data_IF_132801339726
#
_entry.id   IF_132801339726
#
_cell.length_a   1.000
_cell.length_b   1.000
_cell.length_c   1.000
_cell.angle_alpha   90.00
_cell.angle_beta   90.00
_cell.angle_gamma   90.00
#
_symmetry.space_group_name_H-M   'P 1'
#
loop_
_entity.id
_entity.type
_entity.pdbx_description
1 polymer ?
#
# COMPACT_ATOMS: atom_id res chain seq x y z
N UNK A 1 -21.67 -0.14 21.48
CA UNK A 1 -22.57 -0.54 20.15
C UNK A 1 -22.09 0.67 18.91
N UNK A 2 -22.06 1.86 19.62
CA UNK A 2 -21.52 3.46 18.73
C UNK A 2 -20.15 2.78 18.08
N UNK A 3 -19.39 2.75 18.56
CA UNK A 3 -17.78 2.09 18.09
C UNK A 3 -17.87 1.20 16.78
N UNK A 4 -18.34 0.00 17.30
CA UNK A 4 -18.52 -1.24 16.59
C UNK A 4 -19.39 -0.72 14.95
N UNK A 5 -20.63 -0.34 15.25
CA UNK A 5 -21.38 0.38 13.97
C UNK A 5 -20.30 1.72 13.20
N UNK A 6 -20.02 2.23 13.98
CA UNK A 6 -18.83 3.23 13.40
C UNK A 6 -17.51 2.78 12.60
N UNK A 7 -16.65 1.63 13.28
CA UNK A 7 -16.07 0.77 12.71
C UNK A 7 -16.67 -0.28 11.35
N UNK A 8 -17.52 -0.86 11.12
CA UNK A 8 -18.23 -1.88 9.88
C UNK A 8 -18.46 -0.56 9.25
N UNK A 9 -19.40 0.41 9.62
CA UNK A 9 -19.65 1.10 8.65
C UNK A 9 -18.53 1.95 7.78
N UNK A 10 -17.52 2.62 8.46
CA UNK A 10 -16.30 3.00 7.89
C UNK A 10 -15.47 2.41 6.87
N UNK A 11 -15.03 1.06 7.68
CA UNK A 11 -14.44 0.11 7.06
C UNK A 11 -15.50 -0.52 5.12
N UNK A 12 -16.86 -0.57 5.36
CA UNK A 12 -17.42 -1.10 4.48
C UNK A 12 -17.17 0.64 3.21
N UNK A 13 -17.20 1.55 3.86
CA UNK A 13 -17.62 2.91 2.98
C UNK A 13 -16.07 3.11 2.36
N UNK A 14 -14.79 2.68 2.98
CA UNK A 14 -13.54 2.15 2.40
C UNK A 14 -13.40 1.24 1.75
N UNK A 15 -13.68 0.15 1.85
CA UNK A 15 -13.93 -0.73 0.63
C UNK A 15 -14.75 -0.49 -0.20
N UNK A 16 -15.72 -0.24 -0.34
CA UNK A 16 -17.07 0.01 -1.44
C UNK A 16 -16.07 1.27 -2.18
N UNK A 17 -15.65 2.44 -1.41
CA UNK A 17 -14.78 3.76 -1.99
C UNK A 17 -13.26 3.25 -2.99
N UNK A 18 -12.56 2.17 -2.47
CA UNK A 18 -11.35 1.67 -3.33
C UNK A 18 -12.04 1.39 -4.21
N UNK A 19 -12.60 0.60 -4.43
CA UNK A 19 -13.71 -0.41 -5.07
C UNK A 19 -13.80 0.53 -6.67
N UNK A 20 -14.57 1.24 -6.23
CA UNK A 20 -15.68 2.69 -6.84
C UNK A 20 -14.45 3.09 -7.92
N UNK A 21 -13.32 3.90 -6.61
CA UNK A 21 -12.18 4.95 -6.73
C UNK A 21 -11.49 4.48 -8.43
N UNK A 22 -11.00 3.07 -7.39
CA UNK A 22 -8.92 2.53 -8.32
C UNK A 22 -10.14 2.22 -9.74
N UNK A 23 -11.38 1.67 -10.32
CA UNK A 23 -12.14 1.11 -11.27
C UNK A 23 -12.53 2.38 -12.46
N UNK A 24 -13.31 3.78 -11.73
CA UNK A 24 -13.64 4.88 -12.35
C UNK A 24 -12.14 5.83 -12.95
N UNK A 25 -11.14 5.53 -11.83
CA UNK A 25 -10.09 6.53 -12.31
C UNK A 25 -9.40 5.96 -13.18
N UNK A 26 -9.13 4.53 -13.14
CA UNK A 26 -8.71 3.57 -14.45
C UNK A 26 -9.04 4.17 -15.74
N UNK A 27 -10.47 3.77 -15.64
CA UNK A 27 -11.09 4.35 -16.65
C UNK A 27 -11.77 5.65 -17.31
N UNK A 28 -11.18 6.67 -16.57
CA UNK A 28 -11.02 7.99 -16.69
C UNK A 28 -9.79 8.17 -17.88
N UNK A 29 -8.51 7.73 -16.69
CA UNK A 29 -7.02 7.62 -16.92
C UNK A 29 -7.14 7.16 -18.60
N UNK A 30 -7.58 6.11 -18.73
CA UNK A 30 -7.49 5.43 -20.41
C UNK A 30 -8.37 6.54 -21.47
N UNK A 31 -9.24 7.15 -21.14
CA UNK A 31 -9.97 7.79 -21.69
C UNK A 31 -9.57 9.05 -21.75
N UNK A 32 -9.17 9.65 -20.27
CA UNK A 32 -8.32 11.09 -20.73
C UNK A 32 -7.07 11.29 -21.63
N UNK A 33 -6.25 9.82 -20.85
CA UNK A 33 -4.58 10.25 -21.55
C UNK A 33 -4.23 8.77 -22.76
N UNK A 34 -5.51 8.95 -23.89
CA UNK A 34 -5.42 7.96 -24.75
C UNK A 34 -4.51 7.82 -25.93
N UNK A 35 -3.52 9.32 -26.08
CA UNK A 35 -2.40 9.73 -26.58
C UNK A 35 -0.99 9.61 -25.99
N UNK A 36 -1.47 9.42 -24.47
CA UNK A 36 0.00 9.76 -23.60
C UNK A 36 0.24 8.48 -22.74
N UNK A 37 1.24 7.42 -23.36
CA UNK A 37 1.70 6.60 -22.26
C UNK A 37 1.79 6.63 -21.07
N UNK A 38 3.23 7.56 -20.93
CA UNK A 38 3.37 7.82 -19.61
C UNK A 38 2.05 8.75 -18.51
N UNK A 39 1.65 9.36 -19.16
CA UNK A 39 0.42 9.97 -18.49
C UNK A 39 -0.74 8.72 -17.71
N UNK A 40 -1.22 8.02 -19.11
CA UNK A 40 -1.34 6.62 -18.28
C UNK A 40 -1.03 5.70 -16.81
N UNK A 41 0.25 5.62 -17.02
CA UNK A 41 1.13 5.23 -16.07
C UNK A 41 1.39 5.75 -15.17
N UNK A 42 1.40 6.79 -14.62
CA UNK A 42 1.41 7.55 -13.90
C UNK A 42 0.00 7.81 -12.72
N UNK A 43 -0.83 7.74 -14.03
CA UNK A 43 -1.99 8.51 -12.95
C UNK A 43 -2.44 7.27 -12.90
N UNK A 44 -2.52 6.08 -13.60
CA UNK A 44 -2.95 4.66 -13.62
C UNK A 44 -2.84 3.64 -12.28
N UNK A 45 -1.01 4.53 -12.04
CA UNK A 45 -0.48 3.52 -10.89
C UNK A 45 -1.40 4.58 -9.36
N UNK A 46 -1.41 5.65 -9.68
CA UNK A 46 -1.21 6.68 -8.41
C UNK A 46 -3.06 6.62 -8.11
N UNK A 47 -4.05 6.21 -8.85
CA UNK A 47 -5.30 5.83 -8.99
C UNK A 47 -5.29 4.22 -7.97
N UNK A 48 -4.26 3.46 -7.67
CA UNK A 48 -4.19 2.26 -7.47
C UNK A 48 -4.00 2.69 -5.64
N UNK A 49 -2.76 3.81 -5.64
CA UNK A 49 -2.65 3.66 -4.31
C UNK A 49 -3.13 5.20 -3.46
N UNK A 50 -3.48 5.99 -4.05
CA UNK A 50 -4.12 6.75 -3.31
C UNK A 50 -4.98 6.11 -1.68
N UNK A 51 -6.12 5.20 -2.28
CA UNK A 51 -7.26 4.62 -0.93
C UNK A 51 -6.36 4.51 0.01
N UNK A 52 -4.80 3.83 0.20
CA UNK A 52 -4.14 3.66 1.21
C UNK A 52 -3.53 5.12 1.63
N UNK A 53 -3.04 5.95 1.36
CA UNK A 53 -2.76 7.38 1.65
C UNK A 53 -3.73 8.06 2.94
N UNK A 54 -5.17 7.70 2.26
CA UNK A 54 -5.92 8.38 3.19
C UNK A 54 -6.11 8.79 4.46
N UNK A 55 -6.19 7.21 4.87
CA UNK A 55 -6.86 6.82 6.32
C UNK A 55 -5.15 7.21 7.40
N UNK A 56 -4.06 7.02 6.81
CA UNK A 56 -3.04 8.17 7.63
C UNK A 56 -3.18 9.52 7.60
N UNK A 57 -3.41 10.12 6.35
CA UNK A 57 -3.86 11.53 6.49
C UNK A 57 -4.83 12.45 7.11
N UNK A 58 -5.86 11.23 7.18
CA UNK A 58 -6.74 11.67 8.78
C UNK A 58 -6.50 11.57 9.80
N UNK A 59 -5.84 10.80 10.26
CA UNK A 59 -5.01 10.56 11.47
C UNK A 59 -4.68 11.31 11.68
N UNK A 60 -3.27 11.76 11.22
CA UNK A 60 -2.19 12.74 11.22
C UNK A 60 -2.71 14.43 11.45
N UNK A 61 -3.33 14.48 9.76
CA UNK A 61 -4.53 15.65 10.11
C UNK A 61 -5.01 15.98 10.97
N UNK A 62 -5.94 15.25 11.50
CA UNK A 62 -7.25 15.54 12.56
C UNK A 62 -7.05 15.84 13.92
N UNK A 63 -6.19 15.66 14.25
CA UNK A 63 -5.75 16.78 15.64
C UNK A 63 -4.71 15.54 16.87
N UNK A 64 -4.47 16.27 17.65
CA UNK A 64 -3.29 16.37 18.77
C UNK A 64 -3.61 14.53 19.79
N UNK A 65 -4.27 13.73 19.81
CA UNK A 65 -4.63 12.76 20.15
C UNK A 65 -3.30 11.39 20.16
N UNK A 66 -2.87 11.15 21.14
CA UNK A 66 -2.00 9.77 21.17
C UNK A 66 -2.43 8.27 19.98
N UNK A 67 -3.48 8.09 20.81
CA UNK A 67 -4.63 7.25 19.74
C UNK A 67 -4.50 7.23 18.44
N UNK A 68 -4.73 8.69 17.68
CA UNK A 68 -4.88 8.72 16.49
C UNK A 68 -3.39 8.77 15.82
N UNK A 69 -2.64 8.74 16.44
CA UNK A 69 -0.92 8.62 15.87
C UNK A 69 -0.63 7.29 15.75
N UNK A 70 -1.05 6.01 16.79
CA UNK A 70 -1.09 4.95 16.98
C UNK A 70 -1.83 4.22 15.98
N UNK A 71 -3.36 4.81 15.69
CA UNK A 71 -4.18 4.55 14.29
C UNK A 71 -4.00 4.99 12.71
N UNK A 72 -2.55 5.99 12.30
CA UNK A 72 -2.03 6.07 11.34
C UNK A 72 -0.62 5.18 11.34
N UNK A 73 -0.09 5.52 12.20
CA UNK A 73 1.24 4.41 12.54
C UNK A 73 0.75 2.75 12.21
N UNK A 74 -0.09 2.48 12.36
CA UNK A 74 -0.86 1.09 11.91
C UNK A 74 -1.36 1.01 10.90
N UNK A 75 -2.17 2.18 10.45
CA UNK A 75 -2.61 1.92 8.66
C UNK A 75 -1.28 1.67 7.83
N UNK A 76 0.03 2.76 8.28
CA UNK A 76 1.40 2.91 7.23
C UNK A 76 1.92 1.39 7.39
N UNK A 77 2.03 0.81 8.29
CA UNK A 77 2.81 -0.34 8.70
C UNK A 77 1.63 -1.40 8.35
N UNK A 78 0.48 -1.93 8.44
CA UNK A 78 -0.50 -2.44 8.35
C UNK A 78 -0.61 -3.49 6.97
N UNK A 79 -0.53 -1.95 6.34
CA UNK A 79 -0.63 -2.03 4.25
C UNK A 79 0.37 -3.29 3.73
N UNK A 80 1.67 -2.81 4.49
CA UNK A 80 2.78 -3.79 3.65
C UNK A 80 2.84 -5.09 4.26
N UNK A 81 2.54 -4.49 5.72
CA UNK A 81 2.25 -6.35 6.31
C UNK A 81 1.66 -7.43 5.75
N UNK A 82 0.36 -7.14 5.68
CA UNK A 82 -0.97 -7.72 4.96
C UNK A 82 -0.21 -8.36 3.50
N UNK A 83 0.42 -7.62 2.85
CA UNK A 83 0.84 -7.80 1.54
C UNK A 83 2.37 -9.02 1.80
N UNK A 84 3.28 -8.53 2.68
CA UNK A 84 4.73 -9.06 3.18
C UNK A 84 4.44 -10.50 3.22
N UNK A 85 3.49 -10.29 4.24
CA UNK A 85 3.41 -11.45 5.34
C UNK A 85 2.31 -12.38 5.02
N UNK A 86 1.76 -11.65 3.89
CA UNK A 86 0.09 -12.65 3.77
C UNK A 86 -0.11 -13.17 2.04
N UNK A 87 0.34 -12.23 1.36
CA UNK A 87 0.15 -12.31 -0.02
C UNK A 87 1.12 -12.47 -0.97
N UNK A 88 2.20 -12.28 -0.68
CA UNK A 88 3.66 -12.46 -0.85
C UNK A 88 4.10 -13.96 -1.22
N UNK A 89 3.99 -14.62 0.24
CA UNK A 89 3.66 -16.26 0.73
C UNK A 89 3.19 -17.01 -0.31
N UNK A 90 1.54 -16.08 -0.01
CA UNK A 90 0.52 -16.81 -1.10
C UNK A 90 0.77 -17.13 -2.88
N UNK A 91 1.39 -15.71 -3.47
CA UNK A 91 2.18 -15.55 -4.51
C UNK A 91 3.10 -16.74 -4.65
N UNK A 92 4.07 -16.93 -3.80
CA UNK A 92 5.12 -17.95 -3.86
C UNK A 92 4.99 -19.33 -3.97
N UNK A 93 3.45 -19.67 -3.42
CA UNK A 93 2.86 -20.63 -3.46
C UNK A 93 2.62 -21.56 -4.80
N UNK A 94 1.90 -20.30 -5.81
CA UNK A 94 1.19 -20.47 -6.96
C UNK A 94 3.03 -20.20 -7.69
N UNK A 95 3.83 -19.94 -7.49
CA UNK A 95 5.16 -20.49 -8.59
C UNK A 95 5.35 -21.35 -8.54
N UNK A 96 5.29 -22.42 -7.75
CA UNK A 96 5.70 -24.03 -7.97
C UNK A 96 5.08 -24.41 -9.14
N UNK A 97 4.12 -23.61 -10.34
CA UNK A 97 3.64 -24.54 -10.97
C UNK A 97 3.91 -23.42 -12.23
N UNK A 98 4.54 -22.37 -12.08
CA UNK A 98 4.71 -21.16 -13.16
C UNK A 98 5.69 -20.43 -12.28
N UNK A 99 7.04 -20.23 -13.04
CA UNK A 99 7.91 -19.52 -12.53
C UNK A 99 7.85 -18.16 -12.22
N UNK A 100 8.26 -17.26 -11.43
CA UNK A 100 8.57 -15.76 -11.44
C UNK A 100 9.59 -16.06 -12.31
N UNK A 101 9.69 -14.71 -13.29
CA UNK A 101 10.85 -15.01 -14.41
C UNK A 101 12.22 -14.47 -13.42
N UNK A 102 13.39 -14.67 -13.90
CA UNK A 102 14.62 -14.27 -13.46
C UNK A 102 14.89 -12.82 -13.37
N UNK A 103 14.10 -12.01 -14.34
CA UNK A 103 14.18 -10.45 -14.51
C UNK A 103 13.98 -9.78 -13.11
N UNK A 104 12.35 -10.47 -12.62
CA UNK A 104 11.87 -10.12 -11.69
C UNK A 104 12.68 -10.56 -10.31
N UNK A 105 13.34 -12.06 -9.91
CA UNK A 105 14.37 -12.36 -8.96
C UNK A 105 14.95 -11.70 -8.60
N UNK A 106 15.54 -11.44 -9.46
CA UNK A 106 16.79 -10.47 -9.90
C UNK A 106 16.63 -8.70 -9.28
N UNK A 107 15.42 -8.52 -9.86
CA UNK A 107 14.93 -7.09 -9.22
C UNK A 107 14.75 -7.08 -7.65
N UNK A 108 14.24 -7.72 -7.33
CA UNK A 108 13.56 -8.58 -5.86
C UNK A 108 14.94 -8.69 -5.11
N UNK A 109 15.65 -9.09 -5.26
CA UNK A 109 17.42 -9.62 -4.37
C UNK A 109 18.30 -7.77 -4.77
N UNK A 110 17.93 -7.35 -5.57
CA UNK A 110 18.26 -5.36 -5.27
C UNK A 110 17.22 -4.63 -4.61
N UNK A 111 16.24 -5.06 -4.86
CA UNK A 111 15.07 -3.66 -4.06
C UNK A 111 14.57 -4.04 -3.15
N UNK A 112 14.32 -5.47 -2.49
CA UNK A 112 13.90 -5.67 -0.89
C UNK A 112 14.77 -5.17 0.02
N UNK A 113 16.03 -5.38 0.22
CA UNK A 113 17.59 -5.10 0.53
C UNK A 113 16.77 -3.19 0.67
N UNK A 114 16.68 -2.60 0.15
CA UNK A 114 17.00 -1.03 0.13
C UNK A 114 15.79 -0.35 0.62
N UNK A 115 14.76 -1.14 0.34
CA UNK A 115 13.21 -1.03 1.40
C UNK A 115 13.60 -1.78 2.36
N UNK A 116 14.04 -2.71 3.06
CA UNK A 116 14.37 -2.95 3.97
C UNK A 116 15.05 -1.76 5.21
N UNK A 117 16.27 -1.63 4.31
CA UNK A 117 16.90 -0.52 4.76
C UNK A 117 16.04 1.10 5.32
N UNK A 118 15.12 1.55 3.92
CA UNK A 118 14.58 2.93 3.89
C UNK A 118 13.60 2.21 5.20
N UNK A 119 13.08 1.13 5.67
CA UNK A 119 12.04 1.03 6.63
C UNK A 119 13.16 0.83 7.86
N UNK A 120 13.64 0.36 8.06
CA UNK A 120 14.79 0.88 9.10
C UNK A 120 15.33 2.08 9.55
N UNK A 121 15.70 2.84 8.57
CA UNK A 121 15.68 4.32 8.76
C UNK A 121 14.64 5.00 9.28
N UNK A 122 12.97 4.83 9.07
CA UNK A 122 11.94 5.25 9.30
C UNK A 122 11.92 5.00 11.08
N UNK A 123 12.08 3.42 11.38
CA UNK A 123 12.15 2.97 12.60
C UNK A 123 12.93 3.81 13.24
N UNK A 124 13.87 3.90 12.76
CA UNK A 124 15.67 4.35 13.59
C UNK A 124 15.08 6.30 14.01
N UNK A 125 14.40 7.01 12.71
CA UNK A 125 13.69 7.99 12.94
C UNK A 125 12.85 8.11 14.06
N UNK A 126 12.16 7.71 13.83
CA UNK A 126 11.19 7.77 14.95
C UNK A 126 11.36 7.57 16.60
N UNK A 127 12.47 7.30 16.87
CA UNK A 127 13.49 7.00 18.05
C UNK A 127 13.90 8.01 18.69
N UNK A 128 14.09 9.21 17.56
CA UNK A 128 14.46 10.43 18.06
C UNK A 128 13.82 11.38 17.70
N UNK A 129 13.23 12.51 18.73
CA UNK A 129 11.88 14.02 18.47
C UNK A 129 13.16 14.46 17.68
N UNK A 130 13.10 14.61 16.40
CA UNK A 130 13.78 15.36 15.34
C UNK A 130 13.60 15.48 14.35
N UNK A 131 13.09 16.97 13.86
CA UNK A 131 11.75 17.41 12.90
C UNK A 131 12.92 17.54 11.71
N UNK A 132 13.83 17.97 11.40
CA UNK A 132 14.89 17.59 10.63
C UNK A 132 15.12 16.20 10.07
N UNK A 133 15.69 15.23 11.03
CA UNK A 133 16.06 13.66 10.94
C UNK A 133 14.66 13.25 10.08
N UNK A 134 13.35 13.40 10.53
CA UNK A 134 12.21 12.81 9.81
C UNK A 134 11.99 13.53 8.29
N UNK A 135 12.23 15.21 8.41
CA UNK A 135 12.21 15.80 6.67
C UNK A 135 12.97 14.86 6.02
N UNK A 136 14.29 15.09 6.20
CA UNK A 136 15.31 14.15 5.32
C UNK A 136 15.13 12.91 5.15
N UNK A 137 14.73 11.78 5.93
CA UNK A 137 14.54 10.39 5.71
C UNK A 137 12.96 10.80 4.76
N UNK A 138 12.32 11.50 5.02
CA UNK A 138 11.12 11.13 4.57
C UNK A 138 11.24 11.67 2.90
N UNK A 139 12.20 12.56 2.96
CA UNK A 139 12.52 13.47 1.46
C UNK A 139 13.43 12.34 0.75
N UNK A 140 13.93 11.86 1.25
CA UNK A 140 14.71 10.28 1.17
C UNK A 140 14.19 9.22 0.26
N UNK A 141 13.13 9.08 1.58
CA UNK A 141 12.09 7.79 0.88
C UNK A 141 11.17 7.78 -0.11
N UNK A 142 10.71 9.65 -0.53
CA UNK A 142 9.77 9.85 -1.25
C UNK A 142 10.82 9.87 -2.74
N UNK A 143 12.03 10.61 -2.27
CA UNK A 143 13.05 10.28 -4.24
C UNK A 143 13.07 8.93 -4.35
N UNK A 144 13.89 7.81 -3.02
CA UNK A 144 13.45 6.16 -3.53
C UNK A 144 12.96 5.58 -4.42
N UNK A 145 11.45 6.25 -4.53
CA UNK A 145 10.40 5.47 -5.43
C UNK A 145 10.50 5.94 -6.66
N UNK A 146 10.82 7.08 -7.46
CA UNK A 146 10.82 7.33 -8.43
C UNK A 146 12.53 6.54 -8.95
N UNK A 147 13.32 6.55 -7.82
CA UNK A 147 14.60 6.45 -8.16
C UNK A 147 14.33 4.72 -8.43
N UNK A 148 13.32 3.88 -7.82
CA UNK A 148 13.34 2.47 -8.20
C UNK A 148 12.81 2.46 -9.48
N UNK A 149 11.53 2.92 -9.67
CA UNK A 149 10.61 2.96 -10.46
C UNK A 149 11.28 3.39 -12.48
N UNK A 150 12.43 4.52 -12.34
CA UNK A 150 13.48 4.57 -13.18
C UNK A 150 14.43 3.72 -13.37
N UNK A 151 14.92 3.04 -12.43
CA UNK A 151 16.00 2.34 -12.28
C UNK A 151 15.70 0.98 -12.98
N UNK A 152 14.26 0.71 -13.35
CA UNK A 152 13.84 0.13 -14.28
C UNK A 152 14.04 0.32 -15.66
N UNK A 153 15.39 -0.64 -16.51
CA UNK A 153 15.00 -0.39 -17.84
C UNK A 153 13.91 -0.87 -18.63
N UNK A 154 13.05 0.26 -18.84
CA UNK A 154 12.17 0.11 -20.09
C UNK A 154 11.39 -1.23 -20.27
N UNK A 155 10.73 -2.07 -19.22
CA UNK A 155 9.67 -2.59 -19.78
C UNK A 155 8.27 -1.84 -19.47
N UNK A 156 7.68 -1.36 -20.59
CA UNK A 156 6.65 -0.94 -20.77
C UNK A 156 5.91 -1.75 -20.04
N UNK A 157 4.69 -1.36 -18.67
CA UNK A 157 3.56 -1.84 -18.13
C UNK A 157 3.16 -2.75 -19.12
N UNK A 158 2.81 -4.09 -19.15
CA UNK A 158 1.98 -4.85 -20.10
C UNK A 158 0.59 -3.93 -20.79
N UNK A 159 0.48 -3.33 -21.58
CA UNK A 159 -0.83 -2.63 -21.79
C UNK A 159 -1.65 -3.52 -22.13
N UNK A 160 -2.70 -2.99 -21.00
CA UNK A 160 -4.02 -3.82 -21.13
C UNK A 160 -4.92 -3.17 -22.04
N UNK A 161 -4.64 -3.06 -23.41
CA UNK A 161 -5.31 -3.07 -24.18
C UNK A 161 -6.40 -4.29 -24.83
N UNK A 162 -6.30 -5.56 -23.87
CA UNK A 162 -6.81 -6.38 -24.34
C UNK A 162 -7.84 -6.73 -23.77
N UNK A 163 -8.67 -6.01 -23.17
CA UNK A 163 -10.20 -5.93 -22.15
C UNK A 163 -10.25 -4.08 -22.67
N UNK A 164 -10.79 -4.06 -23.75
CA UNK A 164 -11.61 -2.58 -24.59
C UNK A 164 -13.32 -3.40 -23.53
N UNK A 165 -13.30 -3.12 -22.25
CA UNK A 165 -14.64 -3.57 -21.51
C UNK A 165 -15.03 -2.11 -22.27
N UNK A 166 -16.34 -2.07 -22.68
CA UNK A 166 -17.31 -0.91 -22.94
C UNK A 166 -17.56 -0.39 -21.59
N UNK A 167 -16.58 1.09 -21.46
CA UNK A 167 -16.62 2.03 -20.11
C UNK A 167 -17.72 2.27 -20.30
N UNK A 168 -18.72 2.64 -19.26
CA UNK A 168 -19.62 2.82 -19.30
C UNK A 168 -19.88 4.61 -19.52
N UNK A 169 -20.99 5.04 -20.43
CA UNK A 169 -20.77 6.68 -20.56
C UNK A 169 -20.13 7.67 -19.85
N UNK A 170 -19.37 8.76 -20.37
CA UNK A 170 -18.00 9.28 -19.75
C UNK A 170 -18.91 10.25 -18.15
N UNK A 171 -19.76 10.52 -18.14
CA UNK A 171 -20.86 11.21 -17.34
C UNK A 171 -21.15 10.01 -15.94
N UNK A 172 -21.24 8.77 -16.14
CA UNK A 172 -21.26 7.35 -15.56
C UNK A 172 -20.14 7.09 -14.78
N UNK A 173 -18.90 7.02 -15.21
CA UNK A 173 -17.88 6.61 -14.83
C UNK A 173 -17.35 8.13 -13.93
N UNK A 174 -17.46 9.01 -14.57
CA UNK A 174 -17.19 10.36 -13.59
C UNK A 174 -18.20 10.50 -12.57
N UNK A 175 -19.27 10.55 -12.29
CA UNK A 175 -19.75 9.98 -10.93
C UNK A 175 -19.51 8.91 -10.70
N UNK A 176 -19.52 7.83 -10.44
CA UNK A 176 -18.64 6.27 -9.95
C UNK A 176 -17.27 6.95 -9.61
N UNK A 177 -16.44 7.96 -9.83
CA UNK A 177 -15.36 8.53 -9.60
C UNK A 177 -15.88 9.35 -8.23
N UNK A 178 -16.50 10.33 -8.47
CA UNK A 178 -16.78 11.31 -7.55
C UNK A 178 -17.66 10.49 -6.29
N UNK A 179 -18.50 9.02 -6.32
CA UNK A 179 -18.90 8.50 -5.36
C UNK A 179 -18.16 7.58 -4.84
N UNK A 180 -16.74 7.02 -5.55
CA UNK A 180 -15.56 6.31 -5.27
C UNK A 180 -14.64 7.36 -4.11
N UNK A 181 -14.54 9.01 -4.71
CA UNK A 181 -13.75 9.92 -3.42
C UNK A 181 -14.51 10.39 -2.55
N UNK A 182 -16.31 10.51 -2.65
CA UNK A 182 -16.83 10.74 -1.23
C UNK A 182 -16.84 9.34 -0.13
N UNK A 183 -16.62 8.42 -0.76
CA UNK A 183 -16.97 7.69 0.76
C UNK A 183 -15.47 7.21 1.13
N UNK A 184 -14.15 7.48 0.13
CA UNK A 184 -13.04 7.74 0.44
C UNK A 184 -12.77 8.56 1.59
N UNK A 185 -13.09 9.61 1.13
CA UNK A 185 -13.39 11.03 2.45
C UNK A 185 -14.27 10.48 3.72
N UNK A 186 -15.64 10.27 3.30
CA UNK A 186 -15.88 9.83 4.61
C UNK A 186 -15.67 8.62 5.46
N UNK A 187 -15.44 7.24 4.66
CA UNK A 187 -14.95 5.90 5.28
C UNK A 187 -14.15 6.47 6.78
N UNK A 188 -13.18 6.71 6.43
CA UNK A 188 -11.84 6.86 7.40
C UNK A 188 -11.83 7.90 8.47
N UNK A 189 -12.54 8.62 8.07
CA UNK A 189 -13.11 9.48 9.16
C UNK A 189 -14.56 8.57 10.25
N UNK A 190 -15.10 7.92 9.33
CA UNK A 190 -16.08 6.70 10.71
C UNK A 190 -14.88 5.48 11.10
N UNK A 191 -14.24 5.50 10.55
CA UNK A 191 -13.63 3.85 10.67
C UNK A 191 -12.30 4.43 11.81
N UNK A 192 -11.96 5.52 11.90
CA UNK A 192 -10.59 5.98 12.92
C UNK A 192 -11.67 6.56 14.01
N UNK A 193 -12.85 6.90 14.03
CA UNK A 193 -13.81 7.19 14.86
C UNK A 193 -14.14 6.28 15.83
N UNK A 194 -14.38 5.04 15.20
CA UNK A 194 -15.00 3.82 15.64
C UNK A 194 -13.27 2.99 16.16
N UNK A 195 -12.35 3.10 15.46
CA UNK A 195 -11.29 2.31 16.42
C UNK A 195 -10.68 3.33 17.76
N UNK A 196 -10.79 4.10 17.68
CA UNK A 196 -10.72 5.08 18.82
C UNK A 196 -11.64 4.95 19.71
N UNK A 197 -12.73 4.87 19.62
CA UNK A 197 -13.50 4.32 20.39
C UNK A 197 -13.42 2.97 21.43
N UNK A 198 -12.56 2.55 20.43
CA UNK A 198 -12.52 0.99 21.62
C UNK A 198 -11.17 1.27 22.17
N UNK A 199 -10.12 2.38 22.00
CA UNK A 199 -9.02 2.30 22.56
C UNK A 199 -9.31 2.22 24.09
N UNK A 200 -10.62 3.00 24.70
CA UNK A 200 -11.21 3.00 26.38
C UNK A 200 -11.04 1.44 26.87
N UNK A 201 -10.86 0.08 26.28
CA UNK A 201 -10.59 -0.81 26.65
C UNK A 201 -9.00 -1.62 26.86
N UNK A 202 -8.50 -0.87 25.78
CA UNK A 202 -6.70 -1.26 25.55
C UNK A 202 -5.60 -0.74 25.69
N UNK A 203 -5.97 0.67 25.37
CA UNK A 203 -5.22 1.77 25.19
C UNK A 203 -4.81 1.98 24.08
N UNK A 204 -3.34 2.68 23.75
CA UNK A 204 -3.27 2.72 22.34
C UNK A 204 -2.64 1.54 21.41
N UNK A 205 -2.10 0.28 21.70
CA UNK A 205 -1.80 -1.38 21.35
C UNK A 205 -3.13 -2.22 20.68
N UNK A 206 -4.52 -1.33 21.64
CA UNK A 206 -5.46 -1.92 20.99
C UNK A 206 -6.14 -0.96 19.39
N UNK A 207 -5.97 0.08 19.64
CA UNK A 207 -5.75 0.91 18.61
C UNK A 207 -5.39 0.86 17.25
N UNK A 208 -4.01 0.13 17.73
CA UNK A 208 -2.47 -0.32 16.58
C UNK A 208 -2.85 -1.15 15.93
N UNK A 209 -3.70 -2.37 16.58
CA UNK A 209 -3.63 -3.71 16.36
C UNK A 209 -4.50 -3.48 14.94
N UNK A 210 -6.08 -2.64 15.69
CA UNK A 210 -7.27 -2.50 15.14
C UNK A 210 -6.82 -1.74 13.56
N UNK A 211 -6.26 -0.66 13.59
CA UNK A 211 -5.88 0.09 12.87
C UNK A 211 -5.33 -1.07 11.33
N UNK A 212 -4.17 -1.91 12.11
CA UNK A 212 -3.15 -2.91 10.95
C UNK A 212 -4.22 -3.63 10.26
N UNK A 213 -4.93 -4.25 11.30
CA UNK A 213 -6.07 -5.25 10.67
C UNK A 213 -6.86 -4.42 9.84
N UNK A 214 -7.72 -3.05 10.24
CA UNK A 214 -8.92 -2.74 9.52
C UNK A 214 -8.56 -1.93 8.42
N UNK A 215 -7.45 -1.06 8.68
CA UNK A 215 -7.38 -0.50 7.39
C UNK A 215 -6.35 -0.95 6.05
N UNK A 216 -5.68 -2.18 6.68
CA UNK A 216 -5.19 -3.09 5.52
C UNK A 216 -5.99 -3.85 4.40
N UNK A 217 -7.12 -4.33 5.06
CA UNK A 217 -8.46 -5.39 4.73
C UNK A 217 -9.34 -4.13 4.08
N UNK A 218 -9.26 -3.41 4.63
CA UNK A 218 -10.20 -2.35 3.52
C UNK A 218 -9.71 -1.74 2.32
N UNK A 219 -8.30 -1.34 2.31
CA UNK A 219 -7.83 -0.83 1.28
C UNK A 219 -6.95 -1.87 0.60
N UNK A 220 -6.73 -2.67 0.58
CA UNK A 220 -5.38 -3.80 0.25
C UNK A 220 -6.56 -4.75 -0.28
N UNK A 221 -7.67 -4.82 -0.41
CA UNK A 221 -8.79 -6.11 -0.31
C UNK A 221 -8.85 -6.31 -2.22
N UNK A 222 -9.19 -4.80 -2.74
CA UNK A 222 -9.44 -5.21 -4.22
C UNK A 222 -8.24 -5.57 -4.95
N UNK A 223 -7.30 -4.84 -4.36
CA UNK A 223 -5.96 -5.49 -4.75
C UNK A 223 -5.74 -7.20 -5.03
N UNK A 224 -5.79 -7.47 -3.58
CA UNK A 224 -5.79 -8.83 -3.40
C UNK A 224 -6.66 -9.29 -3.83
N UNK A 225 -7.69 -9.29 -4.30
CA UNK A 225 -8.73 -9.85 -4.81
C UNK A 225 -8.49 -9.75 -6.77
N UNK A 226 -7.66 -8.73 -6.73
CA UNK A 226 -7.13 -9.28 -8.39
C UNK A 226 -5.72 -9.65 -8.59
N UNK A 227 -5.41 -9.77 -7.30
CA UNK A 227 -3.85 -10.72 -7.68
C UNK A 227 -4.20 -12.21 -7.29
N UNK A 228 -5.35 -12.37 -6.55
CA UNK A 228 -5.63 -13.94 -6.79
C UNK A 228 -6.51 -14.22 -7.96
N UNK A 229 -6.95 -12.93 -8.79
CA UNK A 229 -7.35 -13.61 -10.11
C UNK A 229 -6.19 -13.59 -11.08
N UNK A 230 -5.15 -13.21 -10.92
CA UNK A 230 -4.00 -13.22 -11.69
C UNK A 230 -3.64 -14.68 -11.11
N UNK A 231 -2.95 -15.10 -10.17
CA UNK A 231 -2.71 -15.85 -9.56
C UNK A 231 -3.50 -17.24 -10.34
N UNK A 232 -4.66 -17.58 -9.95
CA UNK A 232 -5.53 -17.92 -10.59
C UNK A 232 -5.21 -18.42 -12.08
N UNK A 233 -5.11 -17.37 -12.72
CA UNK A 233 -4.77 -17.34 -14.51
C UNK A 233 -3.74 -18.02 -14.90
N UNK A 234 -2.28 -18.15 -13.74
CA UNK A 234 -1.34 -18.55 -14.24
C UNK A 234 -0.42 -17.34 -14.20
N UNK A 235 -1.09 -15.96 -14.50
CA UNK A 235 -0.17 -14.84 -15.11
C UNK A 235 0.77 -14.31 -13.62
N UNK A 236 1.94 -14.86 -13.73
CA UNK A 236 2.61 -14.54 -12.45
C UNK A 236 3.65 -13.17 -12.76
N UNK A 237 3.93 -12.96 -13.95
CA UNK A 237 4.34 -12.03 -14.19
C UNK A 237 3.75 -10.04 -13.64
N UNK A 238 1.81 -10.68 -13.97
CA UNK A 238 1.26 -9.43 -13.86
C UNK A 238 1.02 -9.81 -12.11
N UNK A 239 1.03 -10.56 -11.70
CA UNK A 239 0.29 -10.98 -10.15
C UNK A 239 2.05 -10.38 -9.62
N UNK A 240 3.38 -10.71 -9.83
CA UNK A 240 4.53 -9.61 -9.06
C UNK A 240 4.56 -8.15 -9.40
N UNK A 241 3.77 -7.60 -10.84
CA UNK A 241 3.92 -6.29 -10.97
C UNK A 241 2.70 -5.74 -9.90
N UNK A 242 1.49 -6.38 -9.63
CA UNK A 242 0.89 -5.42 -8.81
C UNK A 242 1.04 -5.41 -7.09
N UNK A 243 1.82 -6.73 -7.02
CA UNK A 243 1.87 -6.85 -5.56
C UNK A 243 3.17 -6.32 -5.09
N UNK A 244 4.06 -6.37 -5.76
CA UNK A 244 5.61 -5.49 -5.33
C UNK A 244 5.35 -4.07 -5.84
N UNK A 245 4.77 -3.45 -6.98
CA UNK A 245 4.59 -2.36 -7.52
C UNK A 245 3.83 -1.75 -6.26
N UNK A 246 2.66 -2.23 -5.51
CA UNK A 246 2.14 -1.86 -4.19
C UNK A 246 3.22 -1.55 -2.99
N UNK A 247 3.85 -2.76 -2.91
CA UNK A 247 4.57 -2.65 -1.75
C UNK A 247 5.76 -1.62 -1.97
N UNK A 248 6.32 -1.26 -3.24
CA UNK A 248 6.96 -0.34 -3.25
C UNK A 248 6.74 0.84 -2.97
N UNK A 249 5.58 1.58 -3.33
CA UNK A 249 4.83 2.79 -3.03
C UNK A 249 4.81 2.64 -1.46
N UNK A 250 4.37 1.56 -0.74
CA UNK A 250 3.95 1.48 0.80
C UNK A 250 5.22 1.71 1.81
N UNK A 251 6.17 1.42 1.00
CA UNK A 251 7.42 1.29 2.10
C UNK A 251 7.95 2.47 1.47
N UNK A 252 7.83 3.21 0.59
CA UNK A 252 8.67 4.51 0.59
C UNK A 252 7.72 6.04 0.46
N UNK A 253 6.34 6.53 -0.65
CA UNK A 253 5.73 7.12 -0.23
C UNK A 253 4.81 7.18 0.98
N UNK A 254 4.22 6.52 1.45
CA UNK A 254 3.27 6.32 2.72
C UNK A 254 4.13 6.32 3.71
N UNK A 255 4.83 5.54 3.88
CA UNK A 255 6.18 5.56 4.73
C UNK A 255 6.61 7.43 5.32
N UNK A 256 7.18 7.87 3.69
CA UNK A 256 7.87 9.35 3.90
C UNK A 256 6.68 10.03 4.22
N UNK A 257 4.78 9.97 3.55
CA UNK A 257 3.93 11.01 4.56
C UNK A 257 3.96 10.60 6.22
N UNK A 258 4.13 9.42 6.97
CA UNK A 258 4.07 9.40 8.17
C UNK A 258 5.27 10.16 8.81
N UNK A 259 6.52 10.08 8.10
CA UNK A 259 7.62 10.85 8.68
C UNK A 259 7.55 12.21 8.42
N UNK A 260 7.09 12.85 7.73
CA UNK A 260 6.61 14.27 6.69
C UNK A 260 5.86 15.43 7.84
N UNK A 261 4.68 14.32 7.90
CA UNK A 261 3.09 14.68 8.73
C UNK A 261 2.70 14.09 9.64
N UNK A 262 3.44 13.99 10.64
CA UNK A 262 3.68 13.33 11.76
C UNK A 262 4.97 13.40 12.82
N UNK A 263 4.71 13.52 13.94
CA UNK A 263 5.60 13.57 14.89
C UNK A 263 6.58 12.48 14.73
N UNK A 264 6.32 11.59 14.06
CA UNK A 264 6.66 10.07 14.27
C UNK A 264 7.30 9.50 14.88
N UNK A 265 6.51 9.05 16.01
CA UNK A 265 6.75 8.79 17.93
C UNK A 265 6.88 7.57 17.55
N UNK A 266 7.86 6.29 17.75
CA UNK A 266 7.70 5.09 17.65
C UNK A 266 7.77 4.43 19.10
N UNK A 267 7.12 3.59 19.46
CA UNK A 267 6.95 3.23 20.49
C UNK A 267 7.72 1.50 19.77
N UNK A 268 7.47 0.28 20.78
CA UNK A 268 7.99 -0.97 21.02
C UNK A 268 7.24 -1.96 19.95
N UNK A 269 5.91 -1.89 19.90
CA UNK A 269 5.02 -2.25 19.19
C UNK A 269 4.63 -2.24 18.26
N UNK A 270 5.65 -0.81 17.64
CA UNK A 270 6.10 -0.74 16.26
C UNK A 270 7.29 -0.86 15.31
N UNK A 271 7.75 -1.23 16.62
CA UNK A 271 9.64 -1.83 16.30
C UNK A 271 8.92 -3.45 15.39
N UNK A 272 8.27 -4.00 16.37
CA UNK A 272 7.81 -5.11 16.32
C UNK A 272 7.09 -5.27 14.89
N UNK A 273 6.00 -4.63 14.89
CA UNK A 273 5.48 -4.46 13.25
C UNK A 273 6.77 -4.50 12.04
N UNK A 274 7.76 -4.07 12.36
CA UNK A 274 8.55 -3.09 11.54
C UNK A 274 9.75 -4.34 11.15
N UNK A 275 9.88 -5.17 12.50
CA UNK A 275 11.08 -6.06 12.68
C UNK A 275 10.30 -7.20 11.05
N UNK A 276 8.82 -7.72 11.75
CA UNK A 276 8.52 -8.78 11.09
C UNK A 276 8.50 -8.17 9.44
N UNK A 277 8.32 -6.94 9.20
CA UNK A 277 8.63 -6.80 7.47
C UNK A 277 9.72 -6.52 7.50
N UNK A 278 11.10 -5.97 7.74
CA UNK A 278 12.02 -6.21 7.42
C UNK A 278 12.51 -7.90 7.22
N UNK A 279 11.99 -8.86 8.55
CA UNK A 279 12.65 -10.36 8.34
C UNK A 279 12.14 -10.56 7.13
N UNK A 280 11.21 -10.46 6.73
CA UNK A 280 10.26 -10.75 5.50
C UNK A 280 10.59 -10.43 4.47
N UNK A 281 10.76 -8.73 4.13
CA UNK A 281 11.96 -8.43 2.86
C UNK A 281 13.33 -9.59 2.66
N UNK A 282 14.26 -9.42 4.22
CA UNK A 282 15.16 -9.90 3.72
C UNK A 282 14.72 -11.97 3.41
N UNK A 283 14.07 -12.26 3.87
CA UNK A 283 13.79 -13.56 3.70
C UNK A 283 13.35 -13.78 2.50
N UNK A 284 12.77 -12.53 1.64
CA UNK A 284 12.14 -12.69 -0.10
C UNK A 284 13.71 -12.55 -0.76
N UNK A 285 14.69 -11.92 -0.38
CA UNK A 285 15.83 -11.23 -0.91
C UNK A 285 16.75 -12.87 -1.10
N UNK A 286 17.21 -13.32 0.39
CA UNK A 286 17.17 -14.87 0.05
C UNK A 286 16.98 -15.94 -0.75
N UNK A 287 15.44 -15.87 -0.43
CA UNK A 287 14.71 -16.75 -1.95
C UNK A 287 15.03 -16.20 -3.07
N UNK A 288 15.13 -15.26 -4.07
CA UNK A 288 15.62 -14.73 -4.87
C UNK A 288 16.54 -14.87 -5.40
N UNK A 289 17.96 -14.76 -4.76
CA UNK A 289 19.08 -15.12 -4.88
C UNK A 289 19.64 -16.21 -4.82
N UNK A 290 18.99 -17.60 -3.97
CA UNK A 290 19.16 -18.86 -4.04
C UNK A 290 18.40 -19.10 -5.56
N UNK A 291 17.68 -18.69 -6.30
CA UNK A 291 16.79 -19.50 -7.36
C UNK A 291 17.58 -18.48 -8.22
N UNK A 292 18.12 -17.62 -8.54
CA UNK A 292 19.08 -17.22 -9.45
C UNK A 292 20.18 -17.92 -10.26
N UNK A 293 20.95 -18.33 -8.36
CA UNK A 293 22.16 -19.05 -8.47
C UNK A 293 21.84 -20.28 -8.99
N UNK A 294 20.88 -20.95 -9.45
CA UNK A 294 20.54 -22.57 -9.63
C UNK A 294 20.29 -22.32 -11.07
N UNK A 295 19.98 -21.42 -11.64
CA UNK A 295 19.85 -20.82 -13.50
C UNK A 295 20.93 -21.03 -14.35
N UNK A 296 22.23 -20.38 -13.66
CA UNK A 296 23.39 -20.34 -14.08
C UNK A 296 24.39 -21.58 -13.91
#
# INVERSE_FOLDING_TARGET
MPAILLTAGGFLLILGGSILFSHSAEALTQKLFRNHSLGRRILGNMSLSIPELILPLFSFLGGSGEGRKDAGIGAILGAPLLLIAILWPMTLFFTRKSPIPSSEKRQLSREAPILAAGLSLALLAGSFPSHTLHMSIGIFLLMLYPAILFGIKGEELPDDSSNTEEHPAFIRTALMFLSGVALLLIGPVLLLKGILGFGGSGGGETIFILSIILSSLSTESPEALSLFMLLKKRDIPAAYAILWGSIHFQLTVSLATGLILSPWIIQERHIAAGAVLILALLLSTLWARSTVERTN
#
